data_IF_978336733689
#
_entry.id   IF_978336733689
#
_cell.length_a   1.000
_cell.length_b   1.000
_cell.length_c   1.000
_cell.angle_alpha   90.00
_cell.angle_beta   90.00
_cell.angle_gamma   90.00
#
_symmetry.space_group_name_H-M   'P 1'
#
loop_
_entity.id
_entity.type
_entity.pdbx_description
1 polymer ?
#
# COMPACT_ATOMS: atom_id res chain seq x y z
N UNK A 1 7.37 -3.03 27.80
CA UNK A 1 7.69 -2.97 26.20
C UNK A 1 8.98 -1.80 25.64
N UNK A 2 9.99 -2.13 25.30
CA UNK A 2 10.52 -0.65 25.00
C UNK A 2 10.13 -0.61 23.66
N UNK A 3 9.86 0.91 23.99
CA UNK A 3 9.66 1.97 22.87
C UNK A 3 10.22 1.93 21.85
N UNK A 4 10.14 1.17 20.77
CA UNK A 4 10.98 1.45 19.31
C UNK A 4 11.11 3.01 18.85
N UNK A 5 12.13 4.25 18.99
CA UNK A 5 12.52 5.27 18.43
C UNK A 5 12.45 5.54 16.96
N UNK A 6 11.95 6.53 16.34
CA UNK A 6 12.10 6.73 15.07
C UNK A 6 12.86 6.16 13.94
N UNK A 7 14.18 6.69 14.29
CA UNK A 7 15.60 6.60 14.37
C UNK A 7 15.61 4.97 14.00
N UNK A 8 15.31 3.66 14.78
CA UNK A 8 15.32 2.51 15.17
C UNK A 8 14.33 1.97 14.41
N UNK A 9 13.52 2.48 14.06
CA UNK A 9 12.21 1.90 12.93
C UNK A 9 12.64 2.10 11.99
N UNK A 10 12.94 3.36 11.27
CA UNK A 10 13.70 3.45 10.03
C UNK A 10 14.61 2.38 9.49
N UNK A 11 15.43 1.98 10.63
CA UNK A 11 16.49 0.88 10.22
C UNK A 11 15.80 -0.54 9.85
N UNK A 12 14.73 -0.81 10.51
CA UNK A 12 14.22 -1.93 10.44
C UNK A 12 13.30 -2.02 9.24
N UNK A 13 12.77 -1.03 8.33
CA UNK A 13 11.90 -1.05 7.81
C UNK A 13 12.83 -2.44 5.93
N UNK A 14 13.84 -2.02 6.26
CA UNK A 14 14.22 -2.89 4.91
C UNK A 14 14.02 -4.92 5.46
N UNK A 15 13.62 -4.87 6.81
CA UNK A 15 13.10 -6.19 6.66
C UNK A 15 11.76 -6.58 6.91
N UNK A 16 11.33 -5.76 6.49
CA UNK A 16 9.55 -5.88 6.44
C UNK A 16 9.26 -5.71 4.75
N UNK A 17 10.40 -5.06 3.87
CA UNK A 17 9.87 -5.00 2.60
C UNK A 17 10.25 -5.95 1.64
N UNK A 18 9.50 -6.36 0.84
CA UNK A 18 10.38 -7.63 -0.34
C UNK A 18 9.99 -7.39 -1.87
N UNK A 19 10.49 -7.99 -2.61
CA UNK A 19 10.42 -7.68 -4.14
C UNK A 19 10.92 -6.34 -4.49
N UNK A 20 10.08 -5.66 -4.67
CA UNK A 20 10.35 -4.28 -5.51
C UNK A 20 9.88 -3.29 -5.08
N UNK A 21 9.00 -3.43 -3.33
CA UNK A 21 9.26 -2.52 -2.14
C UNK A 21 10.80 -2.24 -1.59
N UNK A 22 11.25 -3.57 -1.54
CA UNK A 22 12.80 -3.59 -0.95
C UNK A 22 14.05 -3.32 -1.99
N UNK A 23 13.63 -2.99 -3.21
CA UNK A 23 14.42 -2.83 -4.49
C UNK A 23 14.32 -1.14 -4.40
N UNK A 24 12.92 -0.49 -4.30
CA UNK A 24 12.98 0.86 -4.23
C UNK A 24 13.26 1.18 -3.04
N UNK A 25 13.45 0.96 -2.05
CA UNK A 25 13.87 1.59 -0.72
C UNK A 25 15.10 1.40 -0.83
N UNK A 26 16.25 0.41 -0.95
CA UNK A 26 17.65 0.31 -1.21
C UNK A 26 17.80 1.40 -2.26
N UNK A 27 17.18 1.54 -3.08
CA UNK A 27 17.65 2.84 -4.53
C UNK A 27 17.38 4.20 -3.55
N UNK A 28 16.58 4.56 -2.92
CA UNK A 28 15.99 5.66 -2.10
C UNK A 28 16.62 5.40 -1.31
N UNK A 29 17.25 4.57 -0.30
CA UNK A 29 17.75 4.63 0.79
C UNK A 29 18.17 6.05 1.77
N UNK A 30 19.38 7.06 0.83
CA UNK A 30 19.82 8.01 1.28
C UNK A 30 18.79 9.15 1.24
N UNK A 31 17.79 9.26 0.93
CA UNK A 31 16.75 9.97 1.07
C UNK A 31 16.02 10.12 2.24
N UNK A 32 15.83 9.06 3.04
CA UNK A 32 15.21 8.61 4.10
C UNK A 32 15.64 9.00 5.45
N UNK A 33 15.77 9.99 5.80
CA UNK A 33 16.51 11.00 6.86
C UNK A 33 15.94 11.02 7.94
N UNK A 34 14.25 10.81 7.62
CA UNK A 34 13.68 10.66 8.96
C UNK A 34 12.78 9.70 8.33
N UNK A 35 11.85 9.81 9.53
CA UNK A 35 10.08 8.94 9.14
C UNK A 35 9.46 9.06 8.59
N UNK A 36 9.03 10.43 8.93
CA UNK A 36 7.94 10.92 8.12
C UNK A 36 8.43 11.32 6.83
N UNK A 37 9.72 11.28 5.88
CA UNK A 37 9.80 11.28 4.77
C UNK A 37 9.77 10.05 4.29
N UNK A 38 10.35 9.15 4.88
CA UNK A 38 10.10 7.69 4.22
C UNK A 38 8.18 7.60 4.76
N UNK A 39 7.65 7.91 5.71
CA UNK A 39 6.24 7.71 5.46
C UNK A 39 6.02 8.20 4.17
N UNK A 40 6.08 9.68 3.92
CA UNK A 40 5.32 10.32 2.92
C UNK A 40 5.46 9.83 1.69
N UNK A 41 6.78 8.89 1.42
CA UNK A 41 7.22 8.73 0.23
C UNK A 41 6.75 7.31 -0.35
N UNK A 42 6.48 6.50 0.52
CA UNK A 42 5.41 4.84 0.65
C UNK A 42 4.57 5.60 0.42
N UNK A 43 3.95 6.02 0.99
CA UNK A 43 2.10 6.45 0.57
C UNK A 43 2.49 7.13 -0.87
N UNK A 44 3.41 7.92 -1.24
CA UNK A 44 3.36 8.45 -2.61
C UNK A 44 3.74 7.35 -3.49
N UNK A 45 4.45 6.61 -3.23
CA UNK A 45 4.97 5.35 -4.37
C UNK A 45 3.86 4.16 -4.72
N UNK A 46 3.04 4.17 -3.05
CA UNK A 46 2.38 2.98 -3.25
C UNK A 46 0.85 2.69 -3.05
N UNK A 47 0.62 4.50 -2.26
CA UNK A 47 -0.66 4.78 -2.30
C UNK A 47 -1.05 5.90 -3.32
N UNK A 48 -0.93 5.44 -4.50
CA UNK A 48 -1.33 6.48 -5.22
C UNK A 48 -2.50 7.25 -5.37
N UNK A 49 -3.12 8.60 -5.50
CA UNK A 49 -4.54 8.87 -5.72
C UNK A 49 -5.44 8.33 -6.50
N UNK A 50 -4.91 7.89 -7.57
CA UNK A 50 -4.98 6.88 -8.79
C UNK A 50 -5.82 5.61 -8.64
N UNK A 51 -4.85 4.94 -7.95
CA UNK A 51 -5.58 3.51 -7.21
C UNK A 51 -6.43 3.82 -6.29
N UNK A 52 -6.28 4.78 -5.62
CA UNK A 52 -7.80 4.62 -4.53
C UNK A 52 -8.58 5.33 -5.68
N UNK A 53 -8.56 6.19 -6.55
CA UNK A 53 -9.59 6.59 -7.35
C UNK A 53 -10.44 5.63 -8.67
N UNK A 54 -9.01 4.72 -9.00
CA UNK A 54 -9.40 3.41 -9.94
C UNK A 54 -10.31 2.51 -8.97
N UNK A 55 -10.06 2.11 -7.56
CA UNK A 55 -10.70 0.97 -6.80
C UNK A 55 -11.80 1.70 -6.81
N UNK A 56 -12.17 3.34 -5.92
CA UNK A 56 -13.09 3.42 -6.06
C UNK A 56 -14.41 3.80 -7.19
N UNK A 57 -13.88 3.95 -8.24
CA UNK A 57 -14.36 3.97 -10.13
C UNK A 57 -14.69 2.73 -10.42
N UNK A 58 -14.02 1.67 -9.59
CA UNK A 58 -14.36 -0.07 -10.01
C UNK A 58 -15.54 -0.10 -9.24
N UNK A 59 -15.50 0.06 -7.98
CA UNK A 59 -16.51 0.03 -6.96
C UNK A 59 -18.18 0.57 -7.62
N UNK A 60 -18.02 1.57 -7.65
CA UNK A 60 -18.69 2.84 -8.68
C UNK A 60 -19.81 1.68 -10.26
N UNK A 61 -18.61 1.43 -10.91
CA UNK A 61 -19.28 0.87 -11.74
C UNK A 61 -19.26 -0.71 -12.12
N UNK A 62 -19.03 -1.68 -10.95
CA UNK A 62 -19.22 -2.67 -10.80
C UNK A 62 -20.51 -3.26 -10.58
N UNK A 63 -21.16 -3.83 -11.56
CA UNK A 63 -22.69 -4.23 -11.63
C UNK A 63 -22.61 -5.91 -11.64
N UNK A 64 -23.05 -6.43 -10.70
CA UNK A 64 -23.36 -7.80 -10.47
C UNK A 64 -24.10 -8.56 -12.24
N UNK A 65 -22.79 -9.29 -13.25
CA UNK A 65 -23.61 -9.77 -14.14
C UNK A 65 -24.86 -11.30 -14.03
N UNK A 66 -25.47 -11.35 -14.79
CA UNK A 66 -26.78 -12.33 -15.21
C UNK A 66 -26.01 -13.60 -14.87
N UNK A 67 -25.13 -14.25 -15.23
CA UNK A 67 -24.59 -15.47 -14.48
C UNK A 67 -23.71 -15.41 -13.69
N UNK A 68 -23.72 -14.31 -12.94
CA UNK A 68 -22.76 -14.16 -11.67
C UNK A 68 -23.45 -14.65 -10.68
N UNK A 69 -22.83 -15.62 -9.64
CA UNK A 69 -23.87 -16.21 -8.34
C UNK A 69 -23.49 -14.51 -7.36
N UNK A 70 -24.34 -14.30 -6.70
CA UNK A 70 -24.50 -13.16 -5.44
C UNK A 70 -23.32 -13.64 -4.54
N UNK A 71 -23.18 -14.67 -4.30
CA UNK A 71 -22.00 -14.50 -3.17
C UNK A 71 -20.45 -14.19 -3.50
N UNK A 72 -20.12 -14.42 -5.22
CA UNK A 72 -19.25 -14.25 -5.56
C UNK A 72 -18.89 -12.63 -5.78
N UNK A 73 -19.88 -12.56 -6.45
CA UNK A 73 -20.21 -10.54 -6.55
C UNK A 73 -19.53 -10.06 -5.41
N UNK A 74 -20.57 -10.33 -4.28
CA UNK A 74 -20.19 -10.14 -2.95
C UNK A 74 -19.21 -10.32 -2.49
N UNK A 75 -18.20 -11.15 -2.20
CA UNK A 75 -16.94 -11.67 -1.91
C UNK A 75 -15.75 -10.80 -2.95
N UNK A 76 -16.06 -10.26 -4.11
CA UNK A 76 -15.28 -9.53 -5.06
C UNK A 76 -15.20 -7.98 -4.40
N UNK A 77 -16.55 -7.42 -3.99
CA UNK A 77 -16.93 -5.73 -3.79
C UNK A 77 -16.23 -5.81 -2.55
N UNK A 78 -15.77 -7.04 -1.75
CA UNK A 78 -15.58 -7.13 -0.14
C UNK A 78 -13.38 -7.15 -0.07
N UNK A 79 -12.98 -7.66 -1.14
CA UNK A 79 -12.03 -7.43 -1.61
C UNK A 79 -11.13 -5.88 -1.58
N UNK A 80 -12.05 -5.28 -2.23
CA UNK A 80 -11.57 -3.74 -2.16
C UNK A 80 -11.78 -2.60 -1.33
#
# INVERSE_FOLDING_TARGET
MADITEAQALKLVPVFLEGHAKQWYSDNKETFETWNVFKTEFIRTYSSPTTTQLASNRLRTRLQHYDEPVFEYYTDIMKF
#
